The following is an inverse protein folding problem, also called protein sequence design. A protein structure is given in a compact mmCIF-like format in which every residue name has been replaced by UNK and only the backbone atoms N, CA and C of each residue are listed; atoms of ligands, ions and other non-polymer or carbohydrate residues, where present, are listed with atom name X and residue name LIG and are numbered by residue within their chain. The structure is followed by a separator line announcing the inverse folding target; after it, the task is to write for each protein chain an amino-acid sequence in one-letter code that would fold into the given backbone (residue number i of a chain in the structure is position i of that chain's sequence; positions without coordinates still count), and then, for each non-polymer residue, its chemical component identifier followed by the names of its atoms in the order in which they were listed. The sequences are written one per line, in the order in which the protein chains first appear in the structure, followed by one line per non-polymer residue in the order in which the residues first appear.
data_IF_175161199241
#
_entry.id   IF_175161199241
#
_cell.length_a   1.000
_cell.length_b   1.000
_cell.length_c   1.000
_cell.angle_alpha   90.00
_cell.angle_beta   90.00
_cell.angle_gamma   90.00
#
_symmetry.space_group_name_H-M   'P 1'
#
loop_
_entity.id
_entity.type
_entity.pdbx_description
1 polymer ?
#
# COMPACT_ATOMS: atom_id res chain seq x y z
N UNK A 1 -12.95 9.00 5.45
CA UNK A 1 -11.89 9.80 4.41
C UNK A 1 -11.99 8.95 3.20
N UNK A 2 -12.49 9.80 1.93
CA UNK A 2 -12.51 9.03 0.73
C UNK A 2 -11.72 10.25 -0.38
N UNK A 3 -10.41 9.58 -0.25
CA UNK A 3 -9.26 9.96 -1.40
C UNK A 3 -9.81 9.59 -2.89
N UNK A 4 -10.63 10.95 -4.07
CA UNK A 4 -10.13 10.88 -5.37
C UNK A 4 -8.85 11.52 -5.65
N UNK A 5 -7.98 10.75 -6.30
CA UNK A 5 -6.62 10.59 -7.20
C UNK A 5 -7.16 11.13 -8.68
N UNK A 6 -7.21 12.24 -9.24
CA UNK A 6 -6.76 13.03 -10.01
C UNK A 6 -5.72 12.96 -10.70
N UNK A 7 -5.30 12.65 -12.28
CA UNK A 7 -4.26 12.55 -13.05
C UNK A 7 -3.86 14.20 -12.89
N UNK A 8 -3.59 15.11 -13.09
CA UNK A 8 -3.16 16.43 -14.04
C UNK A 8 -1.66 16.68 -14.50
N UNK A 9 -1.71 17.05 -15.72
CA UNK A 9 -0.26 17.39 -16.32
C UNK A 9 0.83 17.42 -15.48
N UNK A 10 0.87 18.20 -14.24
CA UNK A 10 1.51 18.51 -13.04
C UNK A 10 1.79 17.57 -11.93
N UNK A 11 0.99 16.28 -11.73
CA UNK A 11 1.23 15.29 -11.15
C UNK A 11 -0.27 14.90 -10.47
N UNK A 12 -0.23 14.09 -9.17
CA UNK A 12 -1.39 13.46 -8.88
C UNK A 12 -1.97 14.64 -7.81
N UNK A 13 -3.05 14.80 -8.25
CA UNK A 13 -3.80 15.59 -7.23
C UNK A 13 -5.27 14.69 -6.61
N UNK A 14 -4.99 14.48 -4.77
CA UNK A 14 -5.37 14.31 -3.84
C UNK A 14 -6.48 15.08 -3.95
N UNK A 15 -7.84 14.82 -3.77
CA UNK A 15 -9.09 15.27 -3.25
C UNK A 15 -9.70 14.74 -2.45
N UNK A 16 -9.71 15.13 -0.92
CA UNK A 16 -11.03 14.72 -0.05
C UNK A 16 -12.01 15.05 0.07
N UNK A 17 -12.92 14.11 -0.25
CA UNK A 17 -14.76 14.78 -0.26
C UNK A 17 -14.90 14.02 1.25
N UNK A 18 -15.50 14.83 2.28
CA UNK A 18 -15.51 14.65 3.70
C UNK A 18 -17.70 14.57 3.64
N UNK A 19 -18.09 14.33 2.73
CA UNK A 19 -19.35 14.64 2.75
C UNK A 19 -20.14 12.85 2.70
N UNK A 20 -19.20 12.08 2.29
CA UNK A 20 -19.58 10.74 1.86
C UNK A 20 -18.46 9.65 2.70
N UNK A 21 -18.38 9.92 4.12
CA UNK A 21 -17.73 9.60 4.77
C UNK A 21 -18.41 8.46 5.70
N UNK A 22 -18.04 7.24 5.60
CA UNK A 22 -18.85 6.52 6.18
C UNK A 22 -18.66 6.90 7.69
N UNK A 23 -20.01 6.05 8.33
CA UNK A 23 -20.61 6.58 10.06
C UNK A 23 -19.17 6.12 10.83
N UNK A 24 -18.79 6.02 11.82
CA UNK A 24 -17.64 5.65 12.64
C UNK A 24 -17.54 4.39 12.89
N UNK A 25 -18.66 3.81 13.25
CA UNK A 25 -18.82 2.68 13.68
C UNK A 25 -18.53 1.90 12.32
N UNK A 26 -18.74 2.00 11.43
CA UNK A 26 -18.83 1.33 10.04
C UNK A 26 -17.18 0.89 9.77
N UNK A 27 -16.02 1.50 10.08
CA UNK A 27 -14.80 1.09 10.85
C UNK A 27 -14.27 -0.08 11.56
N UNK A 28 -15.39 -0.04 12.47
CA UNK A 28 -15.24 -0.78 13.57
C UNK A 28 -15.86 -2.57 13.48
N UNK A 29 -16.21 -2.77 12.16
CA UNK A 29 -16.77 -3.79 11.61
C UNK A 29 -15.82 -4.26 11.11
N UNK A 30 -16.16 -6.24 11.76
CA UNK A 30 -15.08 -7.11 11.16
C UNK A 30 -15.04 -7.30 9.77
N UNK A 31 -16.07 -7.16 8.69
CA UNK A 31 -15.31 -7.47 7.80
C UNK A 31 -15.18 -6.50 7.07
N UNK A 32 -14.86 -4.90 7.71
CA UNK A 32 -14.39 -3.17 6.80
C UNK A 32 -12.93 -3.79 8.19
N UNK A 33 -12.90 -3.80 8.42
CA UNK A 33 -10.97 -4.37 9.20
C UNK A 33 -10.36 -5.32 8.18
N UNK A 34 -11.21 -6.56 8.00
CA UNK A 34 -10.69 -7.29 7.11
C UNK A 34 -10.40 -6.94 5.45
N UNK A 35 -11.22 -6.37 5.02
CA UNK A 35 -10.83 -5.25 3.96
C UNK A 35 -9.70 -4.42 3.93
N UNK A 36 -9.63 -3.51 4.84
CA UNK A 36 -8.64 -2.94 5.12
C UNK A 36 -7.24 -3.16 5.19
N UNK A 37 -7.12 -4.75 5.76
CA UNK A 37 -6.10 -5.30 6.40
C UNK A 37 -5.70 -6.02 4.69
N UNK A 38 -6.65 -6.54 3.95
CA UNK A 38 -5.81 -7.33 2.52
C UNK A 38 -5.27 -5.76 1.83
N UNK A 39 -6.02 -4.70 1.68
CA UNK A 39 -5.26 -3.77 1.07
C UNK A 39 -4.06 -3.40 1.44
N UNK A 40 -3.99 -3.04 3.09
CA UNK A 40 -2.43 -3.31 4.06
C UNK A 40 -1.64 -4.09 2.74
N UNK A 41 -1.77 -4.98 2.96
CA UNK A 41 -0.78 -6.59 3.02
C UNK A 41 -0.53 -6.27 1.15
N UNK A 42 -1.14 -5.81 0.54
CA UNK A 42 -1.18 -5.77 -1.32
C UNK A 42 -0.27 -4.41 -0.93
N UNK A 43 -0.30 -3.51 -0.45
CA UNK A 43 0.80 -2.35 -0.51
C UNK A 43 1.79 -2.52 0.11
N UNK A 44 1.77 -2.81 1.03
CA UNK A 44 3.22 -3.13 2.02
C UNK A 44 4.05 -4.45 1.15
N UNK A 45 3.12 -5.60 0.31
CA UNK A 45 4.07 -6.54 0.01
C UNK A 45 4.88 -6.10 -1.68
N UNK A 46 3.77 -5.25 -2.21
CA UNK A 46 4.48 -4.81 -3.48
C UNK A 46 5.57 -3.98 -3.54
N UNK A 47 5.26 -2.97 -2.42
CA UNK A 47 6.33 -2.03 -2.04
C UNK A 47 7.53 -2.38 -1.34
N UNK A 48 7.84 -3.26 -0.78
CA UNK A 48 8.51 -4.65 -0.14
C UNK A 48 9.31 -4.92 -1.77
N UNK A 49 8.66 -5.38 -2.61
CA UNK A 49 8.96 -6.18 -3.93
C UNK A 49 9.86 -5.20 -4.66
N UNK A 50 9.35 -3.77 -5.00
CA UNK A 50 9.67 -2.79 -5.36
C UNK A 50 11.31 -2.17 -5.15
N UNK A 51 10.92 -2.01 -3.27
CA UNK A 51 12.15 -1.38 -2.66
C UNK A 51 13.35 -2.32 -2.38
N UNK A 52 13.26 -3.71 -2.47
CA UNK A 52 14.14 -4.49 -2.39
C UNK A 52 15.72 -4.14 -2.67
N UNK A 53 15.69 -4.04 -4.17
CA UNK A 53 17.04 -3.58 -4.58
C UNK A 53 17.41 -2.43 -3.64
N UNK A 54 16.82 -1.43 -3.05
CA UNK A 54 17.50 -0.55 -2.14
C UNK A 54 17.62 -0.90 -0.93
N UNK A 55 16.84 -1.57 -0.45
CA UNK A 55 16.73 -1.88 0.66
C UNK A 55 17.95 -2.95 1.77
N UNK A 56 18.19 -3.73 0.47
CA UNK A 56 19.68 -4.81 0.21
C UNK A 56 20.72 -4.20 0.20
N UNK A 57 21.31 -3.12 -0.09
CA UNK A 57 22.44 -2.29 -0.36
C UNK A 57 23.34 -2.53 0.95
N UNK A 58 24.78 -2.53 0.99
CA UNK A 58 25.22 -2.56 2.60
C UNK A 58 25.13 -0.92 3.23
N UNK A 59 24.40 0.14 2.52
CA UNK A 59 24.72 1.15 3.10
C UNK A 59 23.41 1.95 3.88
N UNK A 60 22.13 0.53 3.18
CA UNK A 60 20.71 0.58 3.93
C UNK A 60 20.76 -0.55 4.74
N UNK A 61 21.93 -1.43 5.04
CA UNK A 61 22.03 -2.86 5.85
C UNK A 61 21.39 -2.87 7.37
N UNK A 62 20.03 -1.96 7.05
CA UNK A 62 19.23 -2.70 8.49
C UNK A 62 17.75 -2.70 8.34
N UNK A 63 17.46 -2.41 7.42
CA UNK A 63 15.97 -2.41 6.79
C UNK A 63 15.63 -4.47 6.83
N UNK A 64 15.50 -4.93 7.93
CA UNK A 64 15.12 -6.06 7.95
C UNK A 64 13.68 -6.27 7.84
N UNK A 65 12.98 -4.99 7.61
CA UNK A 65 11.14 -5.31 7.72
C UNK A 65 10.97 -5.38 6.23
N UNK A 66 11.78 -6.08 5.33
CA UNK A 66 10.85 -6.51 3.80
C UNK A 66 10.73 -8.19 3.64
N UNK A 67 9.86 -8.67 3.19
CA UNK A 67 9.40 -10.10 2.96
C UNK A 67 10.39 -10.54 2.08
N UNK A 68 11.09 -10.35 1.46
CA UNK A 68 12.18 -10.79 0.40
C UNK A 68 13.14 -11.41 1.31
N UNK A 69 13.97 -10.51 1.54
CA UNK A 69 15.15 -10.93 2.65
C UNK A 69 14.80 -11.95 3.54
N UNK A 70 13.62 -11.47 4.20
CA UNK A 70 12.62 -12.99 5.20
C UNK A 70 12.96 -13.58 4.48
N UNK A 71 12.12 -14.36 3.24
CA UNK A 71 11.99 -15.37 2.75
C UNK A 71 13.41 -15.89 2.18
N UNK A 72 13.95 -15.11 2.26
CA UNK A 72 15.07 -15.71 1.64
C UNK A 72 16.16 -16.12 2.64
N UNK A 73 15.58 -15.79 3.73
CA UNK A 73 16.83 -16.09 4.74
C UNK A 73 15.90 -17.32 5.63
N UNK A 74 15.02 -17.06 5.68
CA UNK A 74 14.03 -17.99 6.87
C UNK A 74 13.75 -19.24 5.87
N UNK A 75 13.38 -19.64 5.16
CA UNK A 75 12.96 -20.68 3.73
C UNK A 75 13.90 -21.05 2.75
N UNK A 76 14.88 -20.20 2.58
CA UNK A 76 16.49 -20.63 1.92
C UNK A 76 15.41 -20.67 0.44
N UNK A 77 14.74 -19.27 0.34
CA UNK A 77 14.82 -19.19 -1.30
C UNK A 77 15.95 -18.61 -1.72
N UNK A 78 15.75 -18.39 -3.44
CA UNK A 78 16.47 -17.99 -4.03
C UNK A 78 15.76 -16.26 -4.69
N UNK A 79 16.35 -15.37 -4.70
CA UNK A 79 15.42 -13.79 -4.96
C UNK A 79 13.84 -13.93 -5.68
N UNK A 80 14.54 -14.65 -7.04
CA UNK A 80 12.84 -14.74 -7.69
C UNK A 80 12.08 -15.78 -7.26
N UNK A 81 12.32 -16.73 -6.09
CA UNK A 81 11.31 -17.19 -5.73
C UNK A 81 10.88 -16.65 -4.78
N UNK A 82 11.88 -15.74 -3.92
CA UNK A 82 10.90 -15.05 -2.57
C UNK A 82 10.01 -14.11 -3.03
N UNK A 83 10.65 -13.11 -4.79
CA UNK A 83 9.67 -12.51 -5.16
C UNK A 83 8.24 -12.97 -5.47
N UNK A 84 8.44 -14.27 -6.17
CA UNK A 84 7.43 -14.46 -7.14
C UNK A 84 6.04 -15.61 -5.73
N UNK A 85 6.65 -15.14 -4.80
CA UNK A 85 6.04 -16.07 -3.41
C UNK A 85 5.27 -14.28 -2.79
N UNK A 86 5.99 -13.32 -2.76
CA UNK A 86 5.21 -11.94 -2.76
C UNK A 86 4.46 -11.51 -3.67
N UNK A 87 4.25 -11.79 -4.91
CA UNK A 87 3.82 -11.66 -5.85
C UNK A 87 2.17 -12.61 -5.75
N UNK A 88 2.35 -13.98 -5.40
CA UNK A 88 1.19 -14.97 -4.61
C UNK A 88 0.53 -14.00 -3.95
N UNK A 89 1.09 -13.71 -2.93
CA UNK A 89 0.61 -12.76 -1.55
C UNK A 89 -0.35 -11.79 -1.92
N UNK A 90 -0.17 -11.09 -2.71
CA UNK A 90 -0.20 -9.56 -3.81
C UNK A 90 -1.74 -10.05 -4.42
N UNK A 91 -1.46 -11.30 -4.87
CA UNK A 91 -2.75 -11.69 -5.78
C UNK A 91 -3.70 -12.67 -4.61
N UNK A 92 -3.26 -13.50 -3.45
CA UNK A 92 -4.70 -13.83 -2.65
C UNK A 92 -5.25 -12.59 -1.98
N UNK A 93 -4.35 -11.51 -1.76
CA UNK A 93 -4.77 -10.17 -1.10
C UNK A 93 -5.73 -9.41 -1.45
N UNK A 94 -5.82 -9.49 -3.13
CA UNK A 94 -6.69 -8.77 -4.28
C UNK A 94 -7.52 -9.17 -4.03
N UNK A 95 -7.58 -10.52 -4.20
CA UNK A 95 -8.75 -11.61 -4.55
C UNK A 95 -10.03 -11.58 -3.20
N UNK A 96 -9.18 -11.76 -2.03
CA UNK A 96 -9.87 -11.66 -0.44
C UNK A 96 -10.24 -10.42 -0.35
N UNK A 97 -9.85 -9.27 -0.59
CA UNK A 97 -10.47 -7.73 -0.76
C UNK A 97 -11.96 -7.98 -1.77
N UNK A 98 -11.52 -8.54 -2.87
CA UNK A 98 -12.34 -8.23 -4.05
C UNK A 98 -13.85 -9.29 -3.59
N UNK A 99 -13.66 -10.53 -2.62
CA UNK A 99 -14.73 -11.19 -2.27
C UNK A 99 -15.17 -10.57 -1.32
N UNK A 100 -14.79 -9.59 -0.58
CA UNK A 100 -15.91 -8.62 0.25
C UNK A 100 -16.55 -7.58 -0.25
N UNK A 101 -16.05 -7.45 -1.54
CA UNK A 101 -17.48 -6.39 -1.97
C UNK A 101 -18.60 -6.03 -1.72
N UNK A 102 -19.30 -7.54 -2.06
CA UNK A 102 -20.51 -7.82 -2.44
C UNK A 102 -21.25 -7.36 -0.81
N UNK A 103 -20.48 -8.82 0.39
CA UNK A 103 -20.93 -8.25 1.70
C UNK A 103 -20.69 -7.13 2.20
N UNK A 104 -19.80 -5.84 1.71
CA UNK A 104 -19.81 -4.48 2.09
C UNK A 104 -21.01 -4.18 1.59
N UNK A 105 -21.03 -3.92 0.64
CA UNK A 105 -22.49 -3.53 -0.15
C UNK A 105 -23.45 -3.97 0.48
N UNK A 106 -24.11 -5.20 0.76
CA UNK A 106 -25.02 -5.34 1.71
C UNK A 106 -24.84 -4.56 3.01
N UNK A 107 -24.23 -4.80 3.55
CA UNK A 107 -24.04 -3.99 4.98
C UNK A 107 -24.44 -2.44 4.72
N UNK A 108 -24.05 -1.76 3.91
CA UNK A 108 -24.45 -0.80 3.08
C UNK A 108 -25.76 -0.11 2.87
N UNK A 109 -26.50 -1.61 2.20
CA UNK A 109 -28.12 -1.07 2.34
C UNK A 109 -28.94 -1.50 3.13
N UNK A 110 -28.17 -2.52 4.89
CA UNK A 110 -29.19 -3.01 5.29
C UNK A 110 -28.62 -1.59 6.89
N UNK A 111 -27.97 -0.89 6.65
CA UNK A 111 -27.63 0.55 7.22
C UNK A 111 -28.24 1.77 6.58
N UNK A 112 -28.31 1.52 5.82
CA UNK A 112 -28.87 2.98 4.66
C UNK A 112 -27.25 4.20 4.63
N UNK A 113 -25.93 3.54 4.28
CA UNK A 113 -25.25 4.32 4.31
C UNK A 113 -24.78 3.64 2.85
N UNK A 114 -24.98 3.01 1.76
CA UNK A 114 -24.89 2.24 0.65
C UNK A 114 -23.63 2.95 -0.17
N UNK A 115 -24.22 4.48 -0.12
CA UNK A 115 -23.38 5.96 -1.12
C UNK A 115 -22.10 5.67 -0.42
N UNK A 116 -21.95 5.95 1.00
CA UNK A 116 -20.41 6.08 1.60
C UNK A 116 -20.11 4.98 1.64
N UNK A 117 -20.54 3.82 1.34
CA UNK A 117 -19.73 2.02 1.28
C UNK A 117 -19.21 2.18 -0.14
N UNK A 118 -20.34 2.77 -1.09
CA UNK A 118 -19.80 2.70 -2.67
C UNK A 118 -18.04 3.24 -2.87
N UNK A 119 -18.48 4.64 -2.30
CA UNK A 119 -17.43 5.85 -1.88
C UNK A 119 -15.91 5.12 -1.61
N UNK A 120 -16.66 4.41 -0.06
CA UNK A 120 -15.40 3.45 0.53
C UNK A 120 -14.36 2.57 -0.53
N UNK A 121 -14.95 2.02 -0.72
CA UNK A 121 -14.70 0.90 -1.98
C UNK A 121 -14.31 1.86 -3.12
N UNK A 122 -14.11 2.22 -3.65
CA UNK A 122 -14.00 3.12 -4.86
C UNK A 122 -12.44 3.92 -4.31
N UNK A 123 -12.43 4.52 -2.97
CA UNK A 123 -11.30 5.55 -2.57
C UNK A 123 -10.17 3.94 -1.99
N UNK A 124 -10.62 2.65 -1.40
CA UNK A 124 -9.79 1.57 -1.17
C UNK A 124 -9.02 1.65 -2.70
N UNK A 125 -9.87 1.23 -3.68
CA UNK A 125 -8.99 0.82 -5.29
C UNK A 125 -8.31 1.70 -5.54
N UNK A 126 -9.03 3.64 -5.47
CA UNK A 126 -7.77 4.42 -6.10
C UNK A 126 -6.40 4.57 -5.07
N UNK A 127 -6.82 4.17 -3.50
CA UNK A 127 -5.42 4.38 -2.76
C UNK A 127 -4.79 2.87 -3.35
N UNK A 128 -4.90 1.98 -3.55
CA UNK A 128 -4.15 1.08 -3.99
C UNK A 128 -3.39 1.39 -5.63
N UNK A 129 -4.37 1.62 -6.37
CA UNK A 129 -3.76 2.47 -7.58
C UNK A 129 -2.60 3.23 -7.52
N UNK A 130 -3.15 4.48 -7.28
CA UNK A 130 -2.12 5.72 -6.79
C UNK A 130 -0.93 5.27 -6.17
N UNK A 131 -0.99 4.42 -5.24
CA UNK A 131 -0.15 3.95 -3.97
C UNK A 131 0.93 3.55 -5.09
N UNK A 132 0.63 2.21 -6.02
CA UNK A 132 1.74 1.98 -7.39
C UNK A 132 1.82 2.43 -8.32
N UNK A 133 1.23 3.72 -8.70
CA UNK A 133 1.93 4.67 -9.48
C UNK A 133 3.01 5.71 -8.82
N UNK A 134 2.57 6.29 -7.48
CA UNK A 134 3.32 7.14 -6.87
C UNK A 134 4.73 6.01 -6.67
N UNK A 135 4.84 4.70 -6.74
CA UNK A 135 6.34 3.81 -6.42
C UNK A 135 6.83 3.86 -8.15
N UNK A 136 6.15 3.74 -9.36
CA UNK A 136 6.82 3.78 -10.21
C UNK A 136 7.57 5.44 -11.19
N UNK A 137 6.64 6.80 -10.35
CA UNK A 137 7.12 7.85 -10.54
C UNK A 137 7.57 8.43 -9.64
N UNK A 138 7.86 7.99 -8.26
CA UNK A 138 8.77 8.64 -7.14
C UNK A 138 10.56 7.96 -7.75
N UNK A 139 11.17 9.14 -7.87
CA UNK A 139 12.14 9.17 -7.94
C UNK A 139 13.23 8.49 -6.52
N UNK A 140 12.35 7.93 -5.63
CA UNK A 140 12.68 6.95 -4.73
C UNK A 140 13.02 5.77 -4.80
N UNK A 141 12.46 4.74 -6.14
CA UNK A 141 13.23 3.76 -6.29
C UNK A 141 13.93 3.57 -7.88
N UNK A 142 13.92 4.97 -8.70
CA UNK A 142 14.55 4.19 -9.88
C UNK A 142 15.58 5.49 -9.93
N UNK A 143 15.13 6.45 -9.35
CA UNK A 143 16.35 7.66 -9.98
C UNK A 143 17.44 8.16 -8.77
N UNK A 144 17.30 7.19 -7.64
CA UNK A 144 18.45 7.65 -6.46
C UNK A 144 19.76 7.46 -6.73
N UNK A 145 20.66 8.54 -7.59
CA UNK A 145 22.39 8.38 -7.54
C UNK A 145 22.61 8.16 -5.98
N UNK A 146 23.35 7.58 -5.84
CA UNK A 146 24.29 7.62 -3.94
C UNK A 146 25.21 8.50 -4.46
N UNK A 147 24.64 9.93 -3.70
CA UNK A 147 25.88 10.95 -3.73
C UNK A 147 27.02 10.21 -2.78
N UNK A 148 28.17 9.98 -3.08
CA UNK A 148 28.82 9.57 -2.11
C UNK A 148 30.10 10.84 -1.59
N UNK A 149 28.93 11.44 -1.05
CA UNK A 149 29.56 12.95 -0.13
C UNK A 149 30.17 12.34 1.38
N UNK A 150 31.13 12.06 1.70
CA UNK A 150 31.36 12.02 3.05
C UNK A 150 30.59 13.44 4.48
N UNK A 151 29.22 13.55 3.95
CA UNK A 151 28.29 14.73 4.89
C UNK A 151 28.61 13.92 6.28
N UNK A 152 29.55 14.46 6.90
CA UNK A 152 28.55 14.73 8.50
C UNK A 152 27.11 15.18 8.57
N UNK A 153 26.42 14.03 9.27
CA UNK A 153 25.47 14.45 9.54
C UNK A 153 25.67 15.20 10.90
N UNK A 154 25.40 16.48 11.17
CA UNK A 154 25.78 17.06 12.19
C UNK A 154 24.12 17.30 13.32
N UNK A 155 23.59 16.67 13.87
CA UNK A 155 22.28 16.72 14.73
C UNK A 155 22.30 18.23 15.08
N UNK A 156 21.76 18.80 14.65
CA UNK A 156 21.66 20.45 15.99
C UNK A 156 19.82 20.46 16.84
N UNK A 157 20.31 19.81 18.14
CA UNK A 157 19.40 19.63 18.93
C UNK A 157 19.23 21.03 19.04
N UNK A 158 18.07 21.84 19.52
CA UNK A 158 17.09 22.59 19.77
C UNK A 158 15.68 22.49 20.97
#
# INVERSE_FOLDING_TARGET
MIAYMTMSPNGFNVSLDFSLEPPVWFFSHELVKEALLQMSILISVYNDIVSVRHEILPQKSGHIDNIIPLLIYHKGLTAQEATNFGVEIIQISYKSFRSFEPQLYALGQENNIATEVDAFLQGCINFCVGSLQWTYHANRYFDCTPDWGDGEMSVVLG
#
